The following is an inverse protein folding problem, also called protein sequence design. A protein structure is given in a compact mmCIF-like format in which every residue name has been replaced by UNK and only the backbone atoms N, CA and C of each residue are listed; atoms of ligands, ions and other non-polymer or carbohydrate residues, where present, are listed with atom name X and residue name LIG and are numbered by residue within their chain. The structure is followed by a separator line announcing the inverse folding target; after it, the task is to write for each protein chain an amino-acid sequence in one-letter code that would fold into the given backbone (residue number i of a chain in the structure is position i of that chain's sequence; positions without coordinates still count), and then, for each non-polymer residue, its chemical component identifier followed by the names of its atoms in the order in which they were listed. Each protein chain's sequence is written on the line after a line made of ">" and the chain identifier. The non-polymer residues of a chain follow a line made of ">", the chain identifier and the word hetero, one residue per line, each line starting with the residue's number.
data_IF_156898619499
#
_entry.id   IF_156898619499
#
_cell.length_a   1.000
_cell.length_b   1.000
_cell.length_c   1.000
_cell.angle_alpha   90.00
_cell.angle_beta   90.00
_cell.angle_gamma   90.00
#
_symmetry.space_group_name_H-M   'P 1'
#
loop_
_entity.id
_entity.type
_entity.pdbx_description
1 polymer ?
#
# COMPACT_ATOMS: atom_id res chain seq x y z
N UNK A 1 -10.44 18.93 -0.39
CA UNK A 1 -10.12 17.82 -1.86
C UNK A 1 -10.46 16.40 -1.34
N UNK A 2 -11.42 16.07 -1.38
CA UNK A 2 -11.34 14.35 -1.35
C UNK A 2 -12.58 14.15 -1.37
N UNK A 3 -13.03 13.32 -2.38
CA UNK A 3 -13.91 12.26 -2.55
C UNK A 3 -13.64 10.61 -2.90
N UNK A 4 -12.72 10.42 -2.40
CA UNK A 4 -11.90 9.04 -2.96
C UNK A 4 -11.52 8.33 -1.86
N UNK A 5 -12.05 7.16 -1.18
CA UNK A 5 -11.77 6.49 -0.31
C UNK A 5 -10.19 6.86 0.30
N UNK A 6 -10.00 6.87 1.39
CA UNK A 6 -8.34 6.52 1.84
C UNK A 6 -8.03 4.96 1.25
N UNK A 7 -6.46 5.26 0.93
CA UNK A 7 -5.99 3.65 0.56
C UNK A 7 -6.21 2.59 1.46
N UNK A 8 -6.25 1.54 1.49
CA UNK A 8 -5.87 0.66 2.59
C UNK A 8 -4.88 0.11 3.14
N UNK A 9 -3.85 0.84 2.30
CA UNK A 9 -2.44 0.71 2.60
C UNK A 9 -1.86 1.69 4.40
N UNK A 10 -2.85 2.98 4.10
CA UNK A 10 -2.53 3.42 5.05
C UNK A 10 -3.05 3.02 6.75
N UNK A 11 -3.94 1.81 6.55
CA UNK A 11 -4.08 1.57 7.99
C UNK A 11 -3.44 0.17 8.23
N UNK A 12 -2.19 -0.17 7.24
CA UNK A 12 -1.66 -1.30 7.66
C UNK A 12 -0.25 -1.25 8.56
N UNK A 13 0.28 -1.89 9.03
CA UNK A 13 0.79 -1.85 10.42
C UNK A 13 2.37 -2.09 9.55
N UNK A 14 2.18 -2.61 8.13
CA UNK A 14 3.27 -2.28 7.27
C UNK A 14 3.92 -1.28 7.03
N UNK A 15 2.78 -0.02 6.64
CA UNK A 15 2.76 0.53 6.07
C UNK A 15 4.16 1.56 6.57
N UNK A 16 4.89 1.95 5.70
CA UNK A 16 6.40 3.35 6.03
C UNK A 16 6.30 4.82 5.81
N UNK A 17 4.91 4.96 4.80
CA UNK A 17 5.20 6.15 4.46
C UNK A 17 5.40 6.77 3.03
N UNK A 18 6.11 7.39 3.08
CA UNK A 18 6.46 8.10 1.67
C UNK A 18 7.79 7.95 1.79
N UNK A 19 8.84 6.98 0.47
CA UNK A 19 9.98 7.04 0.09
C UNK A 19 9.89 8.29 -0.43
N UNK A 20 11.05 9.18 -0.23
CA UNK A 20 11.72 10.41 -0.67
C UNK A 20 12.02 10.06 -2.16
N UNK A 21 12.93 11.16 -2.68
CA UNK A 21 12.82 11.43 -3.99
C UNK A 21 13.74 10.26 -4.41
N UNK A 22 13.84 9.14 -3.80
CA UNK A 22 14.39 7.90 -4.63
C UNK A 22 13.39 6.45 -4.71
N UNK A 23 11.97 7.07 -4.66
CA UNK A 23 10.78 6.30 -5.42
C UNK A 23 11.22 5.80 -7.10
N UNK A 24 10.59 4.93 -7.20
CA UNK A 24 11.14 4.20 -8.55
C UNK A 24 10.66 5.20 -9.48
N UNK A 25 11.28 5.68 -10.41
CA UNK A 25 11.21 5.90 -12.10
C UNK A 25 10.08 5.51 -12.46
N UNK A 26 9.53 4.32 -12.26
CA UNK A 26 8.42 3.81 -12.68
C UNK A 26 6.96 3.81 -12.51
N UNK A 27 6.24 4.99 -13.75
CA UNK A 27 4.80 5.29 -13.18
C UNK A 27 3.51 4.31 -12.53
N UNK A 28 4.47 3.25 -12.95
CA UNK A 28 3.39 2.13 -11.94
C UNK A 28 3.33 1.71 -10.59
N UNK A 29 4.87 2.42 -10.07
CA UNK A 29 4.80 2.35 -8.75
C UNK A 29 4.95 3.79 -7.81
N UNK A 30 4.06 3.93 -6.31
CA UNK A 30 3.23 4.66 -5.82
C UNK A 30 4.97 5.16 -5.46
N UNK A 31 5.15 6.56 -5.01
CA UNK A 31 6.11 7.04 -4.20
C UNK A 31 6.05 6.86 -2.62
N UNK A 32 5.11 5.63 -2.13
CA UNK A 32 4.40 5.17 -0.88
C UNK A 32 5.41 3.55 -0.58
N UNK A 33 6.11 3.56 0.78
CA UNK A 33 6.47 2.33 0.56
C UNK A 33 6.37 1.35 2.21
N UNK A 34 6.50 0.23 1.58
CA UNK A 34 5.60 -0.90 3.02
C UNK A 34 6.73 -2.07 2.95
N UNK A 35 6.70 -3.05 4.27
CA UNK A 35 7.93 -3.49 4.23
C UNK A 35 7.43 -5.01 3.04
N UNK A 36 6.52 -4.48 2.53
CA UNK A 36 6.16 -6.14 1.51
C UNK A 36 6.99 -5.48 0.42
N UNK A 37 6.80 -3.74 0.06
CA UNK A 37 7.47 -3.34 -1.12
C UNK A 37 8.26 -2.13 -0.61
N UNK A 38 9.67 -1.99 -0.70
CA UNK A 38 10.80 -1.67 0.07
C UNK A 38 10.51 -0.76 -1.09
N UNK A 39 10.54 -0.61 -2.49
CA UNK A 39 11.22 0.30 -3.46
C UNK A 39 9.66 0.92 -4.16
N UNK A 40 8.62 0.95 -3.19
CA UNK A 40 7.31 1.52 -3.34
C UNK A 40 6.43 0.69 -4.10
N UNK A 41 5.01 1.01 -3.38
CA UNK A 41 3.99 -0.08 -3.67
C UNK A 41 3.17 0.23 -5.10
N UNK A 42 2.93 -0.91 -5.70
CA UNK A 42 2.07 -0.97 -6.90
C UNK A 42 1.12 -0.53 -7.29
N UNK A 43 0.70 0.71 -7.75
CA UNK A 43 -0.42 1.51 -8.48
C UNK A 43 -1.77 0.48 -8.01
N UNK A 44 -1.71 -0.65 -8.42
CA UNK A 44 -2.92 -1.85 -8.22
C UNK A 44 -3.56 -2.32 -6.68
N UNK A 45 -2.21 -2.23 -5.84
CA UNK A 45 -2.32 -2.31 -4.49
C UNK A 45 -2.68 -1.12 -3.48
N UNK A 46 -2.06 0.05 -4.24
CA UNK A 46 -2.15 1.53 -3.85
C UNK A 46 -3.83 2.00 -4.31
N UNK A 47 -4.73 1.86 -2.98
CA UNK A 47 -6.23 1.70 -3.31
C UNK A 47 -7.09 0.98 -3.29
N UNK A 48 -8.42 1.24 -3.75
CA UNK A 48 -9.58 0.15 -3.75
C UNK A 48 -9.55 -1.10 -4.98
N UNK A 49 -8.64 -1.23 -5.70
CA UNK A 49 -8.49 -2.11 -6.96
C UNK A 49 -7.93 -3.13 -6.69
N UNK A 50 -7.24 -3.38 -5.71
CA UNK A 50 -6.92 -4.78 -5.23
C UNK A 50 -6.31 -4.72 -4.11
N UNK A 51 -7.01 -5.75 -2.84
CA UNK A 51 -6.27 -5.44 -1.59
C UNK A 51 -5.25 -6.84 -1.99
N UNK A 52 -4.27 -5.89 -0.55
CA UNK A 52 -3.33 -7.08 -0.84
C UNK A 52 -3.20 -8.19 0.14
N UNK A 53 -4.26 -8.81 0.32
CA UNK A 53 -4.91 -9.93 1.64
C UNK A 53 -4.26 -11.29 0.68
N UNK A 54 -4.05 -11.59 0.06
CA UNK A 54 -3.17 -12.74 -0.60
C UNK A 54 -1.43 -12.32 -0.92
N UNK A 55 -0.42 -13.67 -0.49
CA UNK A 55 0.85 -13.15 -1.23
C UNK A 55 1.17 -13.31 -2.53
N UNK A 56 2.20 -11.96 -2.81
CA UNK A 56 2.38 -11.76 -4.81
C UNK A 56 3.41 -11.96 -4.63
N UNK A 57 3.93 -12.44 -6.27
CA UNK A 57 5.39 -12.22 -6.23
C UNK A 57 6.17 -10.86 -6.23
N UNK A 58 6.95 -11.10 -5.52
CA UNK A 58 7.85 -10.14 -5.00
C UNK A 58 7.45 -9.24 -4.08
N UNK A 59 6.18 -9.56 -2.92
CA UNK A 59 6.02 -8.77 -1.85
C UNK A 59 6.61 -9.73 -0.85
N UNK A 60 8.16 -9.52 -0.53
CA UNK A 60 8.53 -10.47 0.61
C UNK A 60 7.45 -11.14 1.22
N UNK A 61 6.22 -11.76 0.83
CA UNK A 61 5.51 -12.88 1.59
C UNK A 61 4.60 -12.24 2.76
N UNK A 62 4.86 -10.56 2.50
CA UNK A 62 3.66 -10.12 3.35
C UNK A 62 3.05 -9.31 2.80
N UNK A 63 1.24 -9.67 3.85
CA UNK A 63 0.05 -9.60 3.50
C UNK A 63 -0.48 -8.47 4.46
N UNK A 64 -1.77 -7.58 3.62
CA UNK A 64 -2.56 -6.62 4.74
C UNK A 64 -2.23 -6.96 5.90
N UNK A 65 -1.96 -6.44 6.88
CA UNK A 65 -2.07 -6.60 8.61
C UNK A 65 -2.55 -5.06 8.97
N UNK A 66 -4.04 -5.33 9.50
CA UNK A 66 -4.56 -3.87 9.96
C UNK A 66 -3.86 -3.81 11.54
N UNK A 67 -3.80 -2.36 11.68
CA UNK A 67 -3.20 -1.65 12.68
C UNK A 67 -4.23 -1.31 13.30
N UNK A 68 -5.57 -1.58 13.28
CA UNK A 68 -6.63 -1.27 14.19
C UNK A 68 -7.65 -0.34 14.40
N UNK A 69 -6.84 0.63 12.91
CA UNK A 69 -7.77 1.98 12.16
C UNK A 69 -8.67 1.59 11.00
N UNK A 70 -8.04 0.64 10.28
CA UNK A 70 -9.08 0.23 9.02
C UNK A 70 -10.64 0.66 9.42
N UNK A 71 -11.75 1.67 8.54
CA UNK A 71 -12.99 1.76 8.99
C UNK A 71 -13.80 0.70 8.02
N UNK A 72 -14.93 -0.10 8.68
CA UNK A 72 -15.89 -0.97 8.38
C UNK A 72 -16.07 -1.02 6.54
N UNK A 73 -16.11 0.15 5.89
CA UNK A 73 -16.35 0.52 4.83
C UNK A 73 -15.11 0.27 3.71
N UNK A 74 -14.08 -0.27 4.26
CA UNK A 74 -12.92 -0.38 3.75
C UNK A 74 -12.53 -2.25 3.62
N UNK A 75 -13.14 -2.58 4.65
CA UNK A 75 -12.76 -4.17 4.61
C UNK A 75 -14.00 -4.68 3.62
#
# INVERSE_FOLDING_TARGET
>A
MSIGPEPLCFHCTHYRGILGPAASDDENITPYGCDAFPKGIPLRFFGRYEKHLTPVEGDNGIVFEDDGTTPDYLL
#
